data_IF_888439688262
#
_entry.id   IF_888439688262
#
_cell.length_a   1.000
_cell.length_b   1.000
_cell.length_c   1.000
_cell.angle_alpha   90.00
_cell.angle_beta   90.00
_cell.angle_gamma   90.00
#
_symmetry.space_group_name_H-M   'P 1'
#
loop_
_entity.id
_entity.type
_entity.pdbx_description
1 polymer ?
#
# COMPACT_ATOMS: atom_id res chain seq x y z
N UNK A 1 5.03 -17.63 10.22
CA UNK A 1 4.58 -18.33 9.20
C UNK A 1 4.52 -17.99 7.49
N UNK A 2 5.15 -16.85 7.49
CA UNK A 2 4.88 -16.49 6.03
C UNK A 2 6.28 -16.64 5.02
N UNK A 3 7.17 -17.15 5.25
CA UNK A 3 8.52 -17.61 4.82
C UNK A 3 8.39 -18.38 3.65
N UNK A 4 7.63 -19.33 3.79
CA UNK A 4 7.44 -20.55 3.02
C UNK A 4 6.68 -20.64 1.81
N UNK A 5 5.02 -19.25 2.00
CA UNK A 5 4.33 -19.38 1.60
C UNK A 5 4.43 -18.21 0.40
N UNK A 6 5.64 -17.27 0.89
CA UNK A 6 6.35 -16.16 -0.30
C UNK A 6 7.03 -17.00 -1.33
N UNK A 7 7.99 -17.33 -0.47
CA UNK A 7 9.19 -18.27 -1.53
C UNK A 7 8.03 -19.32 -2.07
N UNK A 8 7.34 -19.53 -1.52
CA UNK A 8 6.27 -20.51 -3.24
C UNK A 8 5.39 -19.40 -3.79
N UNK A 9 4.96 -18.39 -3.80
CA UNK A 9 4.91 -17.92 -4.77
C UNK A 9 5.45 -17.42 -5.43
N UNK A 10 6.86 -16.36 -5.09
CA UNK A 10 8.20 -15.96 -5.90
C UNK A 10 8.99 -17.07 -6.87
N UNK A 11 8.58 -18.64 -6.50
CA UNK A 11 9.28 -19.73 -6.95
C UNK A 11 7.87 -19.82 -8.41
N UNK A 12 6.74 -19.76 -7.92
CA UNK A 12 5.75 -19.95 -8.94
C UNK A 12 5.61 -19.10 -9.95
N UNK A 13 6.14 -17.49 -9.62
CA UNK A 13 6.90 -16.40 -10.57
C UNK A 13 7.35 -16.90 -11.67
N UNK A 14 8.66 -17.04 -10.67
CA UNK A 14 9.81 -17.18 -11.50
C UNK A 14 9.66 -18.52 -12.27
N UNK A 15 9.29 -19.14 -12.51
CA UNK A 15 8.63 -20.51 -13.13
C UNK A 15 7.61 -20.12 -14.31
N UNK A 16 6.58 -18.94 -14.31
CA UNK A 16 6.30 -18.74 -15.09
C UNK A 16 7.06 -17.77 -16.30
N UNK A 17 7.79 -17.32 -15.78
CA UNK A 17 8.54 -16.26 -16.97
C UNK A 17 10.07 -17.16 -17.30
N UNK A 18 10.66 -18.34 -17.04
CA UNK A 18 11.36 -19.29 -16.89
C UNK A 18 11.11 -20.20 -17.97
N UNK A 19 9.59 -20.36 -18.08
CA UNK A 19 9.11 -21.49 -19.06
C UNK A 19 8.64 -20.88 -19.94
N UNK A 20 8.49 -19.36 -19.86
CA UNK A 20 8.19 -18.38 -21.14
C UNK A 20 6.18 -18.90 -20.91
N UNK A 21 5.63 -19.08 -20.09
CA UNK A 21 4.28 -19.17 -20.31
C UNK A 21 3.46 -17.86 -20.36
N UNK A 22 2.92 -17.90 -20.84
CA UNK A 22 1.75 -16.57 -21.49
C UNK A 22 0.43 -16.93 -21.16
N UNK A 23 -0.49 -15.84 -21.45
CA UNK A 23 -2.04 -15.32 -20.79
C UNK A 23 -2.70 -16.94 -21.69
N UNK A 24 -3.42 -17.52 -20.53
CA UNK A 24 -4.22 -18.48 -21.01
C UNK A 24 -3.47 -20.76 -21.08
N UNK A 25 -2.15 -20.26 -20.95
CA UNK A 25 -1.41 -21.53 -20.74
C UNK A 25 -1.18 -21.70 -19.86
N UNK A 26 -1.30 -23.33 -19.23
CA UNK A 26 -1.96 -23.99 -17.83
C UNK A 26 -0.52 -24.32 -17.59
N UNK A 27 -0.93 -23.94 -15.89
CA UNK A 27 0.26 -24.28 -15.16
C UNK A 27 0.36 -25.86 -15.04
N UNK A 28 1.49 -26.79 -14.33
CA UNK A 28 1.17 -27.80 -13.85
C UNK A 28 -0.12 -28.16 -12.67
N UNK A 29 -0.33 -29.32 -12.46
CA UNK A 29 -0.94 -29.44 -11.30
C UNK A 29 -0.30 -28.92 -10.02
N UNK A 30 -1.27 -28.92 -9.07
CA UNK A 30 -1.02 -28.59 -7.17
C UNK A 30 0.27 -29.48 -7.11
N UNK A 31 -0.34 -30.88 -7.51
CA UNK A 31 0.48 -31.96 -6.82
C UNK A 31 2.01 -31.84 -7.74
N UNK A 32 1.99 -32.05 -8.64
CA UNK A 32 3.65 -31.82 -9.50
C UNK A 32 3.88 -30.42 -8.96
N UNK A 33 3.31 -29.46 -8.98
CA UNK A 33 4.39 -28.36 -8.37
C UNK A 33 4.86 -28.39 -7.09
N UNK A 34 3.78 -29.11 -5.84
CA UNK A 34 4.28 -29.28 -4.48
C UNK A 34 5.47 -31.02 -4.61
N UNK A 35 5.68 -31.58 -5.72
CA UNK A 35 6.50 -32.43 -5.76
C UNK A 35 8.00 -31.77 -6.40
N UNK A 36 7.38 -30.78 -7.11
CA UNK A 36 8.63 -29.80 -7.67
C UNK A 36 9.62 -29.06 -6.72
N UNK A 37 8.96 -28.19 -5.55
CA UNK A 37 9.17 -27.58 -4.92
C UNK A 37 9.57 -28.42 -3.39
N UNK A 38 8.70 -29.51 -3.53
CA UNK A 38 9.37 -30.26 -1.78
C UNK A 38 8.30 -29.77 -0.78
N UNK A 39 7.67 -28.92 -1.30
CA UNK A 39 6.30 -28.40 -0.45
C UNK A 39 4.93 -29.03 0.02
N UNK A 40 4.04 -29.14 0.71
CA UNK A 40 2.88 -29.71 0.72
C UNK A 40 1.70 -29.24 -0.22
N UNK A 41 0.78 -29.51 -0.87
CA UNK A 41 0.02 -29.18 -1.68
C UNK A 41 -1.21 -28.31 -0.72
N UNK A 42 -1.62 -28.03 -0.12
CA UNK A 42 -1.62 -26.91 0.85
C UNK A 42 -0.96 -25.70 0.57
N UNK A 43 0.49 -25.53 0.99
CA UNK A 43 1.02 -24.60 0.71
C UNK A 43 1.34 -24.30 -0.93
N UNK A 44 1.39 -25.15 -1.76
CA UNK A 44 0.97 -24.72 -2.97
C UNK A 44 -0.78 -24.52 -3.53
N UNK A 45 -1.22 -24.76 -2.76
CA UNK A 45 -3.05 -24.06 -2.76
C UNK A 45 -2.99 -22.71 -2.49
N UNK A 46 -2.57 -22.28 -1.32
CA UNK A 46 -2.64 -20.81 -0.86
C UNK A 46 -1.50 -20.04 -1.79
N UNK A 47 -0.93 -20.36 -2.00
CA UNK A 47 0.25 -19.14 -2.94
C UNK A 47 -0.34 -19.46 -4.51
N UNK A 48 -1.38 -19.92 -4.50
CA UNK A 48 -2.10 -19.90 -5.87
C UNK A 48 -2.94 -19.25 -5.90
N UNK A 49 -4.07 -19.17 -4.19
CA UNK A 49 -4.81 -18.67 -3.73
C UNK A 49 -4.61 -16.86 -4.13
N UNK A 50 -3.11 -16.51 -3.53
CA UNK A 50 -2.76 -15.33 -3.50
C UNK A 50 -2.13 -15.14 -4.98
N UNK A 51 -2.01 -15.29 -5.79
CA UNK A 51 -1.63 -15.58 -7.14
C UNK A 51 -2.59 -14.86 -7.87
N UNK A 52 -4.02 -15.78 -7.39
CA UNK A 52 -4.71 -15.77 -8.01
C UNK A 52 -5.44 -14.27 -7.93
N UNK A 53 -5.28 -13.53 -6.37
CA UNK A 53 -5.81 -12.33 -6.14
C UNK A 53 -5.22 -11.59 -6.47
N UNK A 54 -3.85 -11.47 -6.42
CA UNK A 54 -2.85 -10.53 -7.52
C UNK A 54 -3.18 -10.45 -8.90
N UNK A 55 -3.77 -11.49 -9.29
CA UNK A 55 -4.47 -11.48 -10.84
C UNK A 55 -3.14 -12.43 -12.15
N UNK A 56 -2.45 -12.79 -11.31
CA UNK A 56 -1.75 -13.30 -11.86
C UNK A 56 -2.32 -15.21 -12.73
N UNK A 57 -2.45 -15.18 -11.70
CA UNK A 57 -2.93 -16.86 -12.23
C UNK A 57 -4.64 -16.77 -12.36
N UNK A 58 -5.76 -17.82 -12.46
CA UNK A 58 -7.15 -18.00 -12.58
C UNK A 58 -7.00 -19.24 -12.84
N UNK A 59 -7.61 -20.00 -11.09
CA UNK A 59 -8.18 -21.39 -10.94
C UNK A 59 -9.61 -21.53 -11.70
N UNK A 60 -9.34 -22.40 -12.38
CA UNK A 60 -11.00 -23.14 -12.86
C UNK A 60 -11.61 -24.47 -12.52
N UNK A 61 -12.49 -24.19 -12.06
CA UNK A 61 -12.21 -25.23 -10.87
C UNK A 61 -12.86 -26.92 -11.67
N UNK A 62 -11.74 -28.01 -11.40
CA UNK A 62 -12.12 -29.25 -12.66
C UNK A 62 -11.05 -29.11 -13.46
N UNK A 63 -10.64 -27.94 -13.97
CA UNK A 63 -9.85 -27.53 -15.28
C UNK A 63 -8.25 -27.42 -14.46
N UNK A 64 -8.21 -27.14 -14.11
CA UNK A 64 -6.92 -26.32 -13.66
C UNK A 64 -6.63 -24.93 -13.25
N UNK A 65 -5.21 -24.49 -13.03
CA UNK A 65 -4.81 -23.14 -13.08
C UNK A 65 -3.90 -22.96 -14.43
N UNK A 66 -4.51 -21.69 -14.38
CA UNK A 66 -4.35 -20.93 -16.01
C UNK A 66 -3.27 -19.72 -15.59
N UNK A 67 -2.21 -19.28 -16.44
CA UNK A 67 -1.48 -17.90 -16.54
C UNK A 67 -2.80 -17.12 -16.89
N UNK A 68 -3.07 -15.71 -16.33
CA UNK A 68 -3.70 -15.01 -16.70
C UNK A 68 -2.84 -13.89 -17.91
N UNK A 69 -1.72 -14.14 -17.48
CA UNK A 69 -0.74 -12.96 -18.27
C UNK A 69 -0.79 -12.10 -17.03
N UNK A 70 0.50 -11.12 -17.53
CA UNK A 70 0.92 -9.61 -16.65
C UNK A 70 -0.83 -9.04 -17.41
N UNK A 71 -1.40 -8.96 -16.09
CA UNK A 71 -2.32 -7.84 -16.53
C UNK A 71 -1.83 -6.44 -17.66
N UNK A 72 -2.06 -6.57 -18.71
CA UNK A 72 -1.45 -4.80 -19.45
C UNK A 72 -2.69 -4.55 -18.74
N UNK A 73 -1.83 -3.56 -17.87
CA UNK A 73 -2.65 -2.55 -17.19
C UNK A 73 -3.67 -1.72 -18.10
N UNK A 74 -4.68 -1.60 -17.87
CA UNK A 74 -5.59 -1.01 -18.69
C UNK A 74 -5.08 -0.04 -19.59
N UNK A 75 -5.11 0.44 -20.88
CA UNK A 75 -3.80 1.31 -21.09
C UNK A 75 -4.02 2.49 -20.68
N UNK A 76 -5.10 2.81 -19.79
CA UNK A 76 -5.32 4.15 -18.75
C UNK A 76 -4.29 3.66 -17.49
N UNK A 77 -3.91 2.51 -17.28
CA UNK A 77 -3.02 2.37 -15.93
C UNK A 77 -1.56 2.33 -16.17
N UNK A 78 -1.51 1.69 -18.24
CA UNK A 78 0.03 1.31 -18.23
C UNK A 78 0.50 3.04 -19.07
N UNK A 79 -0.72 4.19 -18.97
CA UNK A 79 -0.12 5.35 -19.64
C UNK A 79 -0.15 5.99 -18.47
N UNK A 80 -0.64 5.90 -16.85
CA UNK A 80 -0.39 6.41 -15.47
C UNK A 80 1.01 6.41 -15.50
N UNK A 81 1.62 4.86 -15.51
CA UNK A 81 2.55 4.56 -15.08
C UNK A 81 3.98 4.94 -15.66
N UNK A 82 3.55 5.28 -17.04
CA UNK A 82 4.35 5.73 -18.53
C UNK A 82 4.84 7.29 -17.59
N UNK A 83 3.61 8.22 -17.37
CA UNK A 83 3.39 9.39 -16.72
C UNK A 83 4.34 9.71 -15.36
N UNK A 84 3.95 8.42 -14.35
CA UNK A 84 4.31 8.86 -13.11
C UNK A 84 5.81 8.19 -13.49
N UNK A 85 6.25 7.53 -14.58
CA UNK A 85 7.70 6.76 -14.29
C UNK A 85 8.70 7.79 -14.31
N UNK A 86 8.48 9.30 -14.73
CA UNK A 86 9.59 10.75 -14.61
C UNK A 86 9.45 11.07 -12.93
N UNK A 87 8.29 10.62 -12.43
CA UNK A 87 8.34 11.12 -10.88
C UNK A 87 9.26 9.96 -10.09
N UNK A 88 9.67 8.92 -10.51
CA UNK A 88 11.08 8.07 -9.80
C UNK A 88 12.10 8.65 -10.15
N UNK A 89 12.55 9.16 -11.30
CA UNK A 89 13.62 9.46 -11.70
C UNK A 89 13.94 11.21 -11.52
N UNK A 90 12.78 11.96 -11.05
CA UNK A 90 13.02 13.17 -10.69
C UNK A 90 14.18 13.03 -9.30
N UNK A 91 14.96 14.40 -9.43
CA UNK A 91 15.98 14.81 -8.44
C UNK A 91 15.06 15.75 -7.57
N UNK A 92 14.02 15.13 -6.74
CA UNK A 92 13.07 16.05 -6.29
C UNK A 92 13.46 15.72 -4.65
N UNK A 93 13.71 17.02 -3.43
CA UNK A 93 13.41 16.50 -2.63
C UNK A 93 12.75 16.17 -1.70
N UNK A 94 13.53 15.00 -0.87
CA UNK A 94 12.14 14.82 0.54
C UNK A 94 10.75 15.81 0.94
N UNK A 95 11.50 17.21 0.86
CA UNK A 95 10.25 18.37 1.35
C UNK A 95 9.42 18.37 -0.29
N UNK A 96 9.88 18.33 -1.76
CA UNK A 96 9.37 18.53 -2.69
C UNK A 96 8.01 17.53 -2.83
N UNK A 97 8.89 16.14 -2.19
CA UNK A 97 7.58 15.10 -2.02
C UNK A 97 6.44 15.32 -1.35
N UNK A 98 6.70 15.38 0.11
CA UNK A 98 6.03 15.86 1.37
C UNK A 98 5.21 16.69 0.95
N UNK A 99 5.48 18.08 0.01
CA UNK A 99 4.04 19.12 -0.25
C UNK A 99 3.57 18.45 -1.58
N UNK A 100 4.11 17.78 -2.20
CA UNK A 100 3.03 17.14 -3.38
C UNK A 100 2.17 16.11 -2.82
N UNK A 101 2.53 15.40 -1.62
CA UNK A 101 1.85 14.32 -0.86
C UNK A 101 0.64 15.25 0.05
N UNK A 102 1.02 16.13 0.50
CA UNK A 102 0.02 17.09 1.11
C UNK A 102 -0.87 17.54 0.34
N UNK A 103 -0.60 18.09 -1.22
CA UNK A 103 -1.62 18.63 -2.26
C UNK A 103 -2.74 16.89 -2.46
N UNK A 104 -2.02 15.69 -2.58
CA UNK A 104 -2.93 14.28 -3.10
C UNK A 104 -3.75 14.12 -2.09
N UNK A 105 -3.03 14.25 -0.45
CA UNK A 105 -4.30 13.40 0.43
C UNK A 105 -5.18 14.02 1.18
N UNK A 106 -4.72 15.74 1.28
CA UNK A 106 -5.64 16.40 1.44
C UNK A 106 -6.91 16.26 0.63
N UNK A 107 -7.05 16.37 -0.47
CA UNK A 107 -7.94 16.30 -1.34
C UNK A 107 -8.78 14.79 -1.51
N UNK A 108 -7.82 13.57 -1.56
CA UNK A 108 -8.00 12.47 -1.16
C UNK A 108 -9.12 12.12 -0.34
N UNK A 109 -8.73 12.78 1.11
CA UNK A 109 -9.53 12.72 2.11
C UNK A 109 -10.66 13.53 2.62
N UNK A 110 -10.83 14.60 1.63
CA UNK A 110 -12.42 15.11 1.36
C UNK A 110 -13.33 14.15 0.26
N UNK A 111 -12.84 13.47 -0.73
CA UNK A 111 -13.75 12.42 -1.86
C UNK A 111 -13.49 11.63 -0.90
N UNK A 112 -12.67 10.77 -0.44
CA UNK A 112 -12.86 9.32 0.84
C UNK A 112 -14.33 9.79 1.52
N UNK A 113 -14.37 10.69 2.62
CA UNK A 113 -15.58 11.28 3.19
C UNK A 113 -16.73 11.53 2.30
N UNK A 114 -16.80 11.74 1.37
CA UNK A 114 -18.09 11.79 0.21
C UNK A 114 -18.61 10.57 -0.51
N UNK A 115 -17.66 9.52 -0.83
CA UNK A 115 -17.20 8.17 -1.37
C UNK A 115 -17.34 7.11 -0.80
N UNK A 116 -17.03 7.01 0.18
CA UNK A 116 -16.66 5.94 0.83
C UNK A 116 -17.70 4.99 0.96
N UNK A 117 -17.60 3.15 0.54
CA UNK A 117 -18.73 2.21 1.33
C UNK A 117 -18.30 2.21 2.68
N UNK A 118 -19.30 1.66 3.66
CA UNK A 118 -19.51 1.14 4.75
C UNK A 118 -18.29 -0.17 4.86
N UNK A 119 -17.72 -0.79 4.26
CA UNK A 119 -16.22 -1.28 3.86
C UNK A 119 -15.11 -1.11 3.80
N UNK A 120 -15.48 0.12 3.08
CA UNK A 120 -14.20 0.76 3.19
C UNK A 120 -13.69 1.79 4.92
N UNK A 121 -14.75 2.74 5.10
CA UNK A 121 -14.82 3.13 6.60
C UNK A 121 -14.33 1.92 7.50
N UNK A 122 -14.68 0.78 7.38
CA UNK A 122 -14.35 -0.17 8.25
C UNK A 122 -12.37 -0.53 8.22
N UNK A 123 -11.81 -0.90 6.93
CA UNK A 123 -10.66 -0.59 6.62
C UNK A 123 -10.07 0.31 6.98
N UNK A 124 -10.71 1.65 6.81
CA UNK A 124 -9.55 3.05 7.34
C UNK A 124 -9.89 3.02 9.08
N UNK A 125 -10.81 2.57 9.55
CA UNK A 125 -10.72 1.81 11.09
C UNK A 125 -9.58 1.10 11.39
N UNK A 126 -9.55 -0.03 10.72
CA UNK A 126 -8.60 -1.10 11.27
C UNK A 126 -7.34 -0.66 11.02
N UNK A 127 -7.09 0.33 9.55
CA UNK A 127 -5.80 0.88 9.55
C UNK A 127 -5.31 1.59 11.02
N UNK A 128 -6.58 2.28 10.87
CA UNK A 128 -5.80 3.38 12.54
C UNK A 128 -5.43 2.61 13.62
N UNK A 129 -6.46 1.71 13.86
CA UNK A 129 -6.03 0.98 15.08
C UNK A 129 -4.79 0.04 14.91
N UNK A 130 -4.63 -0.24 13.71
CA UNK A 130 -3.22 -1.14 13.25
C UNK A 130 -1.80 -0.46 13.67
N UNK A 131 -2.24 0.86 13.67
CA UNK A 131 -1.16 2.04 13.73
C UNK A 131 -1.01 2.30 15.43
N UNK A 132 -2.08 2.29 16.05
CA UNK A 132 -2.38 2.76 17.34
C UNK A 132 -1.12 1.35 18.13
N UNK A 133 -1.79 -0.24 17.71
CA UNK A 133 -1.68 -1.40 18.45
C UNK A 133 0.09 -1.71 17.71
N UNK A 134 0.85 -0.75 16.63
CA UNK A 134 2.05 -1.06 16.67
C UNK A 134 3.07 -0.24 17.04
N UNK A 135 2.82 0.67 18.22
CA UNK A 135 3.53 1.35 19.01
C UNK A 135 4.38 0.79 19.93
N UNK A 136 6.09 1.27 19.89
CA UNK A 136 7.24 0.74 19.96
C UNK A 136 7.88 -0.56 19.03
N UNK A 137 7.13 -1.14 18.31
CA UNK A 137 7.61 -1.47 17.05
C UNK A 137 7.83 -0.38 15.82
N UNK A 138 8.83 0.18 15.81
CA UNK A 138 8.92 0.88 14.21
C UNK A 138 8.89 0.40 13.07
N UNK A 139 9.54 -0.39 12.40
CA UNK A 139 8.91 -1.29 11.18
C UNK A 139 7.48 -1.60 11.11
N UNK A 140 6.94 -1.64 12.07
CA UNK A 140 5.29 -2.35 11.94
C UNK A 140 4.47 -0.73 11.94
N UNK A 141 5.14 0.04 12.56
CA UNK A 141 4.63 1.61 12.57
C UNK A 141 4.45 2.18 11.12
N UNK A 142 5.22 1.91 10.57
CA UNK A 142 5.18 2.39 8.89
C UNK A 142 4.66 1.98 7.79
N UNK A 143 4.78 0.50 8.12
CA UNK A 143 3.62 -0.48 7.44
C UNK A 143 1.91 0.32 7.63
N UNK A 144 1.94 0.45 8.56
CA UNK A 144 0.48 0.78 9.28
C UNK A 144 0.08 1.85 8.91
N UNK A 145 1.20 2.92 8.92
CA UNK A 145 0.69 4.54 8.88
C UNK A 145 0.41 4.06 6.97
N UNK A 146 1.73 3.59 6.63
CA UNK A 146 1.28 3.56 4.80
C UNK A 146 -0.02 2.78 4.91
N UNK A 147 -0.86 1.99 5.22
CA UNK A 147 -2.05 1.41 4.76
C UNK A 147 -2.95 1.70 5.44
N UNK A 148 -3.08 2.87 6.36
CA UNK A 148 -3.88 3.89 6.88
C UNK A 148 -4.05 5.13 5.83
N UNK A 149 -2.84 5.55 4.64
CA UNK A 149 -2.97 6.60 4.19
C UNK A 149 -3.81 6.21 3.00
N UNK A 150 -3.26 4.59 2.80
CA UNK A 150 -3.54 4.06 1.14
C UNK A 150 -5.59 3.57 1.40
N UNK A 151 -5.58 2.96 2.86
CA UNK A 151 -6.89 2.69 2.60
C UNK A 151 -8.07 4.13 2.55
N UNK A 152 -7.42 5.68 2.78
CA UNK A 152 -8.16 6.67 2.36
C UNK A 152 -7.77 6.93 0.92
N UNK A 153 -7.12 7.04 0.35
CA UNK A 153 -6.80 6.79 -1.15
C UNK A 153 -7.84 5.72 -1.88
N UNK A 154 -8.09 4.61 -1.59
CA UNK A 154 -8.93 3.47 -1.88
C UNK A 154 -10.34 3.66 -1.82
N UNK A 155 -10.72 4.47 -0.72
CA UNK A 155 -12.13 5.39 -0.24
C UNK A 155 -12.64 5.99 -1.63
N UNK A 156 -11.35 6.57 -2.16
CA UNK A 156 -12.04 8.13 -3.05
C UNK A 156 -12.65 7.53 -4.39
N UNK A 157 -12.34 6.42 -4.19
CA UNK A 157 -13.17 5.62 -5.39
C UNK A 157 -12.82 6.26 -7.48
N UNK A 158 -11.39 6.37 -7.14
CA UNK A 158 -11.30 7.25 -7.88
C UNK A 158 -9.61 6.26 -8.27
N UNK A 159 -9.37 5.73 -9.93
CA UNK A 159 -7.85 4.82 -9.97
C UNK A 159 -7.10 5.69 -9.90
N UNK A 160 -7.03 7.02 -10.46
CA UNK A 160 -5.95 7.58 -10.77
C UNK A 160 -5.06 8.03 -9.32
N UNK A 161 -5.97 8.48 -8.58
CA UNK A 161 -5.66 8.43 -7.17
C UNK A 161 -5.18 7.36 -6.36
N UNK A 162 -5.98 5.87 -6.31
CA UNK A 162 -5.16 5.09 -6.04
C UNK A 162 -3.68 4.84 -6.35
N UNK A 163 -3.83 4.66 -7.85
CA UNK A 163 -2.38 4.59 -8.44
C UNK A 163 -1.41 5.27 -7.96
N UNK A 164 -1.50 6.67 -8.74
CA UNK A 164 -0.91 7.57 -7.93
C UNK A 164 -0.63 7.62 -6.31
N UNK A 165 -0.94 7.40 -5.42
CA UNK A 165 -0.74 7.27 -4.27
C UNK A 165 0.23 5.67 -3.61
N UNK A 166 0.13 4.67 -4.74
CA UNK A 166 0.60 3.23 -4.84
C UNK A 166 2.38 4.04 -5.33
N UNK A 167 2.79 4.71 -6.17
CA UNK A 167 4.09 4.92 -6.81
C UNK A 167 3.95 5.80 -5.88
N UNK A 168 3.57 7.29 -4.92
CA UNK A 168 4.09 7.64 -4.48
C UNK A 168 4.33 7.49 -3.04
N UNK A 169 3.90 6.71 -2.03
CA UNK A 169 3.38 6.29 -1.09
C UNK A 169 4.63 5.44 -0.63
N UNK A 170 5.44 4.41 -1.66
CA UNK A 170 6.29 3.52 -1.45
C UNK A 170 7.95 4.48 -1.46
N UNK A 171 8.03 6.09 -2.23
CA UNK A 171 8.98 6.88 -2.31
C UNK A 171 8.46 7.91 -0.92
N UNK A 172 7.35 8.41 -0.47
CA UNK A 172 7.28 9.34 0.37
C UNK A 172 7.29 9.25 1.76
N UNK A 173 6.19 7.93 1.95
CA UNK A 173 6.13 7.58 3.38
C UNK A 173 7.80 7.84 4.08
N UNK A 174 7.62 8.58 5.01
CA UNK A 174 8.89 8.78 5.73
C UNK A 174 9.00 7.08 6.27
N UNK A 175 9.95 6.55 5.65
CA UNK A 175 10.46 5.46 6.95
C UNK A 175 10.83 5.69 8.04
N UNK A 176 10.23 5.01 9.46
CA UNK A 176 11.21 5.59 10.12
C UNK A 176 12.66 4.77 9.81
N UNK A 177 12.94 3.89 9.43
CA UNK A 177 14.75 4.09 9.12
C UNK A 177 14.50 4.99 8.61
N UNK A 178 14.30 5.76 7.40
CA UNK A 178 15.17 6.91 7.03
C UNK A 178 15.12 8.22 8.19
N UNK A 179 13.77 8.13 8.61
CA UNK A 179 13.78 9.42 9.74
C UNK A 179 14.75 9.50 10.87
N UNK A 180 15.44 7.99 11.33
CA UNK A 180 16.56 7.32 12.16
C UNK A 180 17.48 7.29 11.67
N UNK A 181 17.98 7.57 10.36
CA UNK A 181 19.43 7.56 9.68
C UNK A 181 19.32 9.10 9.95
N UNK A 182 18.56 9.74 9.47
CA UNK A 182 18.70 11.94 9.21
C UNK A 182 18.76 11.57 10.89
N UNK A 183 17.30 11.72 11.82
CA UNK A 183 17.57 11.88 13.15
C UNK A 183 16.66 10.80 14.28
N UNK A 184 17.21 10.13 15.00
CA UNK A 184 16.53 9.18 16.25
C UNK A 184 15.62 10.16 16.86
N UNK A 185 15.78 11.21 16.99
CA UNK A 185 14.81 12.00 17.75
C UNK A 185 13.53 12.08 17.14
N UNK A 186 13.20 11.79 16.14
CA UNK A 186 12.24 12.50 15.58
C UNK A 186 10.92 11.33 15.68
N UNK A 187 11.20 10.16 16.08
CA UNK A 187 10.18 9.25 16.24
C UNK A 187 10.15 8.78 17.97
N UNK A 188 9.63 9.63 18.24
CA UNK A 188 8.96 9.57 20.14
C UNK A 188 8.16 9.13 20.58
N UNK A 189 7.66 8.59 21.65
CA UNK A 189 6.35 7.96 22.10
C UNK A 189 5.23 9.19 21.75
N UNK A 190 5.39 10.38 22.27
CA UNK A 190 4.76 11.61 22.09
C UNK A 190 4.17 11.95 20.86
N UNK A 191 5.18 11.47 19.72
CA UNK A 191 4.33 11.71 18.45
C UNK A 191 3.55 10.48 18.01
N UNK A 192 4.27 9.50 18.26
CA UNK A 192 3.12 8.49 18.11
C UNK A 192 1.95 8.55 18.74
N UNK A 193 1.60 8.68 19.76
CA UNK A 193 0.15 8.96 20.52
C UNK A 193 -0.35 10.52 19.82
N UNK A 194 0.68 11.83 19.37
CA UNK A 194 -0.33 12.45 18.45
C UNK A 194 -0.82 11.93 17.67
N UNK A 195 -0.27 11.21 16.63
CA UNK A 195 -0.18 10.87 15.35
C UNK A 195 -1.48 9.60 15.58
N UNK A 196 -1.47 8.58 16.71
CA UNK A 196 -2.64 7.51 16.94
C UNK A 196 -4.26 9.17 16.79
N UNK A 197 -3.80 9.92 17.66
CA UNK A 197 -5.02 10.77 17.80
C UNK A 197 -5.42 11.93 16.81
N UNK A 198 -4.95 12.16 15.51
CA UNK A 198 -4.81 12.57 14.35
C UNK A 198 -5.24 11.62 13.55
N UNK A 199 -5.15 10.43 13.32
CA UNK A 199 -5.64 9.55 12.76
C UNK A 199 -7.24 9.01 13.40
N UNK A 200 -7.39 8.85 14.44
CA UNK A 200 -9.06 9.03 14.87
C UNK A 200 -9.67 10.24 14.31
N UNK A 201 -9.06 11.64 14.54
CA UNK A 201 -9.98 12.64 13.98
C UNK A 201 -10.29 12.54 12.23
N UNK A 202 -9.33 11.96 11.59
CA UNK A 202 -9.57 12.23 10.50
C UNK A 202 -10.54 10.96 10.15
N UNK A 203 -10.60 9.38 10.87
CA UNK A 203 -11.12 8.50 10.26
C UNK A 203 -12.78 9.42 10.91
N UNK A 204 -12.98 10.16 11.99
CA UNK A 204 -14.66 10.46 12.60
C UNK A 204 -14.65 11.52 11.77
N UNK A 205 -14.41 12.36 10.75
CA UNK A 205 -14.71 13.02 9.99
C UNK A 205 -14.85 12.62 8.57
N UNK A 206 -14.46 11.64 8.55
CA UNK A 206 -14.71 10.86 6.99
C UNK A 206 -16.05 10.15 7.20
N UNK A 207 -16.37 9.37 8.38
CA UNK A 207 -17.42 8.69 9.16
C UNK A 207 -18.78 9.50 9.36
N UNK A 208 -18.16 10.93 9.64
CA UNK A 208 -19.55 12.00 9.58
C UNK A 208 -19.91 12.44 8.09
N UNK A 209 -18.53 12.09 6.80
CA UNK A 209 -19.22 12.61 5.67
C UNK A 209 -18.90 13.96 5.56
N UNK A 210 -18.13 14.42 6.28
CA UNK A 210 -17.47 16.18 5.98
C UNK A 210 -16.22 16.00 5.60
N UNK A 211 -16.39 16.39 4.39
CA UNK A 211 -15.45 16.83 3.26
C UNK A 211 -14.15 17.89 3.65
N UNK A 212 -14.66 18.54 4.37
CA UNK A 212 -13.97 19.89 4.69
C UNK A 212 -12.84 19.87 5.89
N UNK A 213 -13.83 19.16 7.22
CA UNK A 213 -13.18 18.61 8.17
C UNK A 213 -12.16 17.77 8.54
N UNK A 214 -12.78 16.69 7.37
CA UNK A 214 -11.63 15.33 6.85
C UNK A 214 -10.12 16.24 6.02
N UNK A 215 -10.78 17.15 5.14
CA UNK A 215 -9.36 17.81 4.42
C UNK A 215 -8.48 18.58 5.58
N UNK A 216 -9.63 18.89 6.43
CA UNK A 216 -8.50 20.39 7.81
C UNK A 216 -7.23 19.30 8.89
N UNK A 217 -8.37 17.76 8.93
CA UNK A 217 -7.40 16.93 9.97
C UNK A 217 -6.20 16.37 8.78
N UNK A 218 -6.52 15.89 7.92
CA UNK A 218 -5.24 15.75 6.95
C UNK A 218 -4.43 16.59 6.76
N UNK A 219 -4.29 17.95 6.50
CA UNK A 219 -4.05 18.72 6.26
C UNK A 219 -3.25 19.10 7.55
N UNK A 220 -3.89 19.25 9.12
CA UNK A 220 -2.74 19.53 10.35
C UNK A 220 -1.89 18.44 10.83
N UNK A 221 -2.31 16.96 10.18
CA UNK A 221 -1.16 16.12 10.40
C UNK A 221 -0.12 15.78 9.74
N UNK A 222 -0.56 16.15 8.14
CA UNK A 222 1.01 16.18 7.28
C UNK A 222 2.03 17.09 7.94
N UNK A 223 1.13 18.32 7.76
CA UNK A 223 1.68 19.68 8.01
C UNK A 223 2.87 19.69 9.25
N UNK A 224 2.38 18.68 10.11
CA UNK A 224 3.16 18.42 11.88
C UNK A 224 4.04 17.69 11.23
N UNK A 225 4.37 17.00 10.69
CA UNK A 225 5.18 15.45 9.55
C UNK A 225 5.98 16.41 9.18
N UNK A 226 5.60 17.83 8.15
CA UNK A 226 6.29 18.62 7.21
C UNK A 226 7.28 19.26 8.71
N UNK A 227 6.42 20.02 9.19
CA UNK A 227 7.33 21.57 10.38
C UNK A 227 9.01 20.42 10.96
N UNK A 228 8.23 18.93 11.88
CA UNK A 228 9.13 18.23 12.08
C UNK A 228 10.78 17.96 11.33
N UNK A 229 10.47 17.55 9.79
CA UNK A 229 11.81 17.55 8.75
C UNK A 229 12.48 18.60 8.55
N UNK A 230 11.73 19.75 8.53
CA UNK A 230 12.03 21.14 8.38
C UNK A 230 12.83 21.61 10.00
N UNK A 231 12.76 21.41 11.23
CA UNK A 231 13.05 22.08 12.08
C UNK A 231 14.43 20.44 12.31
N UNK A 232 14.32 19.75 11.65
CA UNK A 232 16.01 18.61 12.14
C UNK A 232 17.32 19.25 11.07
N UNK A 233 16.42 20.02 9.69
CA UNK A 233 17.79 20.31 8.86
C UNK A 233 18.11 21.54 9.18
N UNK A 234 17.89 21.79 10.89
CA UNK A 234 18.56 23.48 11.37
C UNK A 234 19.45 23.24 12.19
N UNK A 235 20.14 22.21 12.50
CA UNK A 235 21.09 21.62 13.43
C UNK A 235 22.76 21.41 12.92
#
# INVERSE_FOLDING_TARGET
>A
LNTLMTQTTEWIRNKIDKEGLKAGDKLPTLNQLASELGVSRTVVRDAVIALAADGVLESRHGVGVFVLGERTAPAEVALLDAMLAPLASIKATFMDLLELRMALEVHACGLAAARRSWAQETTIWDAATAFEQAAGDDARLDLCDAAFHQAIAEATNNAAFIEAFKVLCVKITPRPAFSREVDPALITPQYVEQSVTEHRAICEAISAGDAERAQQAMRAHLARGHRRYRGGAAG
#
